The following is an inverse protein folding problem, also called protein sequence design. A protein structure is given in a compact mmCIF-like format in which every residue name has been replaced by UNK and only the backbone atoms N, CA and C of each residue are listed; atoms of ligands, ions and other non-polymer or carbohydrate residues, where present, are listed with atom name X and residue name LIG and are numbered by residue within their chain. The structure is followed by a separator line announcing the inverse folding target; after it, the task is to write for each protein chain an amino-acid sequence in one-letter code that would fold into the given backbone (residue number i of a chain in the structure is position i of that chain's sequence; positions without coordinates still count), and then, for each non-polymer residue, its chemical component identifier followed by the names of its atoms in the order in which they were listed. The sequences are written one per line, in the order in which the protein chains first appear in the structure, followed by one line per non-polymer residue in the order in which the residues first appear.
data_IF_451992228136
#
_entry.id   IF_451992228136
#
_cell.length_a   1.000
_cell.length_b   1.000
_cell.length_c   1.000
_cell.angle_alpha   90.00
_cell.angle_beta   90.00
_cell.angle_gamma   90.00
#
_symmetry.space_group_name_H-M   'P 1'
#
loop_
_entity.id
_entity.type
_entity.pdbx_description
1 polymer ?
#
# COMPACT_ATOMS: atom_id res chain seq x y z
N UNK A 1 -27.96 -15.72 31.28
CA UNK A 1 -27.50 -16.94 30.43
C UNK A 1 -26.39 -16.33 29.68
N UNK A 2 -25.15 -16.15 30.33
CA UNK A 2 -24.11 -17.56 30.99
C UNK A 2 -24.14 -18.43 29.60
N UNK A 3 -23.38 -18.63 29.06
CA UNK A 3 -21.61 -19.19 29.51
C UNK A 3 -20.80 -18.87 28.38
N UNK A 4 -20.29 -18.39 28.39
CA UNK A 4 -18.57 -18.52 28.16
C UNK A 4 -18.01 -20.00 28.66
N UNK A 5 -17.75 -20.49 27.21
CA UNK A 5 -16.96 -21.91 27.87
C UNK A 5 -15.52 -21.63 27.71
N UNK A 6 -14.65 -21.51 29.14
CA UNK A 6 -13.09 -21.85 29.01
C UNK A 6 -13.14 -23.09 28.79
N UNK A 7 -11.85 -23.40 27.96
CA UNK A 7 -10.90 -24.43 28.52
C UNK A 7 -11.12 -25.59 28.56
N UNK A 8 -10.74 -26.75 27.84
CA UNK A 8 -10.96 -27.99 27.83
C UNK A 8 -9.47 -28.51 27.20
N UNK A 9 -8.27 -28.49 27.88
CA UNK A 9 -7.29 -28.87 27.58
C UNK A 9 -7.44 -30.53 26.84
N UNK A 10 -6.49 -30.83 26.17
CA UNK A 10 -5.78 -31.95 25.56
C UNK A 10 -4.88 -32.32 24.46
N UNK A 11 -3.59 -32.25 25.61
CA UNK A 11 -2.33 -32.79 25.43
C UNK A 11 -3.03 -34.16 24.94
N UNK A 12 -2.60 -34.50 23.94
CA UNK A 12 -3.11 -36.00 23.33
C UNK A 12 -3.34 -36.27 21.60
N UNK A 13 -2.38 -36.02 20.97
CA UNK A 13 -2.37 -37.37 19.78
C UNK A 13 -3.25 -36.47 18.25
N UNK A 14 -2.07 -35.66 17.69
CA UNK A 14 -2.37 -35.47 16.61
C UNK A 14 -2.16 -36.77 15.48
N UNK A 15 -1.65 -38.15 16.10
CA UNK A 15 -2.11 -38.91 15.60
C UNK A 15 -3.16 -39.72 15.10
N UNK A 16 -4.34 -39.26 15.26
CA UNK A 16 -5.67 -39.50 14.97
C UNK A 16 -6.46 -38.66 13.93
N UNK A 17 -5.95 -37.80 13.54
CA UNK A 17 -7.07 -36.69 12.71
C UNK A 17 -6.45 -36.53 11.22
N UNK A 18 -5.42 -38.00 10.78
CA UNK A 18 -5.24 -38.26 9.34
C UNK A 18 -5.66 -39.72 9.05
N UNK A 19 -6.92 -39.50 7.77
CA UNK A 19 -7.54 -40.86 7.66
C UNK A 19 -6.60 -41.66 7.24
N UNK A 20 -6.77 -43.49 7.41
CA UNK A 20 -5.79 -43.75 7.05
C UNK A 20 -5.01 -44.00 5.23
N UNK A 21 -3.80 -43.75 4.99
CA UNK A 21 -3.39 -43.64 3.98
C UNK A 21 -2.57 -42.40 3.53
N UNK A 22 -2.78 -41.18 4.34
CA UNK A 22 -1.98 -40.36 4.38
C UNK A 22 -0.51 -40.26 4.85
N UNK A 23 0.50 -41.30 3.64
CA UNK A 23 1.97 -41.48 3.71
C UNK A 23 1.95 -39.15 4.01
N UNK A 24 3.18 -39.47 4.76
CA UNK A 24 3.67 -38.08 5.15
C UNK A 24 4.21 -37.58 3.87
N UNK A 25 4.38 -36.28 3.50
CA UNK A 25 5.13 -36.13 1.98
C UNK A 25 7.06 -36.29 2.11
N UNK A 26 7.28 -36.24 3.61
CA UNK A 26 8.53 -36.17 4.11
C UNK A 26 8.76 -37.68 3.75
N UNK A 27 8.33 -38.75 4.07
CA UNK A 27 8.43 -39.88 4.19
C UNK A 27 8.28 -40.25 2.18
N UNK A 28 7.78 -39.93 1.94
CA UNK A 28 8.09 -39.98 0.32
C UNK A 28 9.21 -39.88 -0.33
N UNK A 29 9.50 -38.25 0.27
CA UNK A 29 10.83 -37.63 -0.66
C UNK A 29 12.05 -38.30 -0.29
N UNK A 30 11.59 -38.43 1.13
CA UNK A 30 13.73 -39.31 1.89
C UNK A 30 13.76 -39.89 0.80
N UNK A 31 15.05 -39.99 -0.04
CA UNK A 31 15.52 -41.10 -0.47
C UNK A 31 15.16 -41.61 -2.14
N UNK A 32 14.52 -40.81 -2.38
CA UNK A 32 14.03 -40.45 -4.78
C UNK A 32 15.51 -39.87 -5.05
N UNK A 33 16.37 -40.35 -5.53
CA UNK A 33 17.18 -40.00 -6.89
C UNK A 33 16.10 -38.63 -7.80
N UNK A 34 17.02 -37.48 -7.75
CA UNK A 34 16.58 -36.51 -8.30
C UNK A 34 15.63 -37.31 -9.59
N UNK A 35 14.70 -37.08 -9.97
CA UNK A 35 14.14 -37.11 -11.58
C UNK A 35 15.34 -36.56 -12.55
N UNK A 36 16.26 -37.29 -13.57
CA UNK A 36 17.17 -36.96 -14.58
C UNK A 36 16.57 -36.06 -15.52
N UNK A 37 15.76 -35.36 -15.60
CA UNK A 37 14.95 -34.54 -16.22
C UNK A 37 15.73 -33.36 -15.37
N UNK A 38 15.33 -33.40 -14.17
CA UNK A 38 15.56 -32.33 -13.45
C UNK A 38 16.93 -32.59 -13.45
N UNK A 39 17.75 -33.44 -12.89
CA UNK A 39 19.37 -33.61 -13.22
C UNK A 39 19.81 -32.65 -14.12
N UNK A 40 19.52 -32.77 -15.85
CA UNK A 40 19.75 -32.40 -16.74
C UNK A 40 19.35 -30.99 -17.22
N UNK A 41 18.30 -30.36 -16.43
CA UNK A 41 18.18 -29.32 -16.58
C UNK A 41 19.12 -28.11 -15.27
N UNK A 42 19.41 -28.92 -14.24
CA UNK A 42 20.46 -28.64 -13.32
C UNK A 42 21.63 -28.04 -14.08
N UNK A 43 22.16 -28.89 -14.68
CA UNK A 43 23.13 -29.20 -15.08
C UNK A 43 23.57 -27.97 -16.44
N UNK A 44 22.26 -27.87 -17.48
CA UNK A 44 22.22 -26.78 -18.33
C UNK A 44 22.30 -25.71 -17.78
N UNK A 45 21.57 -25.38 -16.45
CA UNK A 45 21.36 -23.62 -15.47
C UNK A 45 22.78 -23.07 -15.64
N UNK A 46 23.72 -24.45 -15.01
CA UNK A 46 25.03 -24.31 -14.73
C UNK A 46 25.99 -23.54 -15.31
N UNK A 47 25.86 -24.82 -16.55
CA UNK A 47 26.96 -23.93 -17.40
C UNK A 47 26.35 -22.56 -18.44
N UNK A 48 24.67 -22.20 -18.40
CA UNK A 48 24.12 -20.97 -19.03
C UNK A 48 24.88 -19.84 -17.90
N UNK A 49 25.05 -19.67 -16.61
CA UNK A 49 25.14 -19.14 -15.88
C UNK A 49 26.55 -18.32 -15.93
N UNK A 50 27.24 -18.08 -17.23
CA UNK A 50 28.27 -16.99 -17.51
C UNK A 50 28.07 -15.80 -17.61
N UNK A 51 26.57 -15.74 -18.03
CA UNK A 51 26.48 -14.02 -18.44
C UNK A 51 25.59 -13.45 -16.85
N UNK A 52 25.94 -12.35 -16.70
CA UNK A 52 25.02 -11.28 -16.29
C UNK A 52 24.88 -10.70 -15.35
N UNK A 53 25.35 -11.12 -13.75
CA UNK A 53 25.21 -10.54 -12.57
C UNK A 53 26.29 -9.86 -12.88
N UNK A 54 26.79 -8.29 -12.07
CA UNK A 54 27.65 -7.57 -11.94
C UNK A 54 28.09 -8.48 -10.65
N UNK A 55 29.89 -8.68 -10.92
CA UNK A 55 30.31 -9.26 -9.38
C UNK A 55 30.08 -8.06 -8.41
N UNK A 56 29.28 -8.22 -7.55
CA UNK A 56 29.29 -7.13 -6.16
C UNK A 56 30.26 -7.12 -5.73
N UNK A 57 31.00 -7.51 -5.15
CA UNK A 57 32.40 -7.82 -4.72
C UNK A 57 33.04 -7.11 -5.59
N UNK A 58 33.04 -6.08 -6.59
CA UNK A 58 33.78 -5.65 -7.39
C UNK A 58 33.59 -4.35 -7.61
N UNK A 59 33.27 -3.34 -6.31
CA UNK A 59 32.90 -2.08 -5.74
C UNK A 59 34.78 -1.31 -6.34
N UNK A 60 34.55 -0.64 -7.34
CA UNK A 60 35.82 0.40 -7.68
C UNK A 60 35.99 0.64 -6.41
N UNK A 61 37.47 0.27 -5.88
CA UNK A 61 38.32 0.83 -4.55
C UNK A 61 38.98 2.19 -4.38
N UNK A 62 37.97 3.18 -5.52
CA UNK A 62 38.52 4.15 -5.82
C UNK A 62 37.27 4.89 -5.47
N UNK A 63 36.90 6.05 -4.31
CA UNK A 63 35.47 7.12 -4.63
C UNK A 63 35.78 7.89 -6.03
N UNK A 64 34.69 7.99 -7.05
CA UNK A 64 34.77 8.66 -7.79
C UNK A 64 35.72 10.05 -7.28
N UNK A 65 36.14 10.87 -7.83
CA UNK A 65 36.32 12.39 -7.85
C UNK A 65 35.44 13.30 -7.37
N UNK A 66 34.84 13.68 -5.82
CA UNK A 66 33.44 14.24 -6.11
C UNK A 66 33.73 15.65 -6.85
N UNK A 67 32.83 16.38 -6.93
CA UNK A 67 32.55 17.70 -7.95
C UNK A 67 33.87 18.66 -7.00
N UNK A 68 34.15 19.62 -7.79
CA UNK A 68 34.99 20.60 -7.12
C UNK A 68 34.42 21.91 -6.13
N UNK A 69 34.64 22.42 -5.29
CA UNK A 69 34.38 22.60 -4.07
C UNK A 69 33.64 23.81 -4.63
N UNK A 70 34.21 24.58 -5.26
CA UNK A 70 33.30 25.92 -6.27
C UNK A 70 32.41 25.82 -6.98
N UNK A 71 32.35 24.51 -7.84
CA UNK A 71 31.12 23.97 -8.73
C UNK A 71 30.08 23.74 -7.62
N UNK A 72 30.54 23.04 -6.61
CA UNK A 72 29.35 22.58 -5.83
C UNK A 72 28.71 24.31 -4.88
N UNK A 73 29.28 24.81 -4.79
CA UNK A 73 28.93 26.48 -4.32
C UNK A 73 28.33 27.31 -5.24
N UNK A 74 28.36 27.19 -6.45
CA UNK A 74 27.68 27.75 -7.64
C UNK A 74 26.75 26.96 -7.60
N UNK A 75 26.47 25.52 -7.36
CA UNK A 75 25.05 24.82 -7.64
C UNK A 75 24.48 24.93 -6.68
N UNK A 76 25.17 25.16 -5.81
CA UNK A 76 24.36 25.31 -4.14
C UNK A 76 23.40 26.40 -4.22
N UNK A 77 24.41 27.33 -4.67
CA UNK A 77 23.18 28.87 -5.11
C UNK A 77 22.32 29.07 -5.78
N UNK A 78 22.47 28.29 -6.90
CA UNK A 78 21.63 28.16 -8.06
C UNK A 78 20.27 27.39 -7.65
N UNK A 79 20.60 26.20 -6.78
CA UNK A 79 19.11 25.63 -6.38
C UNK A 79 18.88 26.58 -5.34
N UNK A 80 19.64 27.11 -4.24
CA UNK A 80 18.90 28.21 -2.95
C UNK A 80 17.84 29.08 -4.17
N UNK A 81 18.42 29.80 -5.16
CA UNK A 81 17.77 30.51 -6.13
C UNK A 81 16.31 30.06 -6.64
N UNK A 82 16.23 28.53 -7.39
CA UNK A 82 15.20 28.32 -7.56
C UNK A 82 14.28 27.26 -6.73
N UNK A 83 14.83 27.47 -5.39
CA UNK A 83 13.97 27.15 -4.53
C UNK A 83 12.78 28.20 -3.66
N UNK A 84 13.97 29.65 -3.71
CA UNK A 84 13.05 30.49 -2.87
C UNK A 84 12.09 31.40 -4.03
N UNK A 85 12.48 30.94 -5.30
CA UNK A 85 11.51 31.44 -6.86
C UNK A 85 10.09 30.59 -6.20
N UNK A 86 10.63 28.84 -6.49
CA UNK A 86 9.57 28.16 -6.50
C UNK A 86 8.51 28.26 -4.95
N UNK A 87 9.12 28.50 -4.18
CA UNK A 87 8.28 28.68 -2.58
C UNK A 87 7.35 30.27 -3.23
N UNK A 88 7.92 31.35 -3.75
CA UNK A 88 7.42 32.11 -4.27
C UNK A 88 5.98 31.90 -4.75
N UNK A 89 6.22 31.28 -6.11
CA UNK A 89 5.33 30.89 -7.33
C UNK A 89 3.99 30.11 -6.24
N UNK A 90 4.52 29.09 -4.74
CA UNK A 90 3.44 27.87 -4.45
C UNK A 90 2.91 28.96 -3.35
N UNK A 91 3.10 29.84 -2.80
CA UNK A 91 2.32 31.25 -1.99
C UNK A 91 1.63 31.98 -2.72
N UNK A 92 1.81 32.31 -4.03
CA UNK A 92 0.62 32.92 -4.90
C UNK A 92 -0.52 31.98 -5.71
N UNK A 93 0.14 30.51 -5.81
CA UNK A 93 -1.01 29.81 -5.75
C UNK A 93 -1.65 29.41 -4.70
N UNK A 94 -1.27 29.23 -3.70
CA UNK A 94 -1.79 29.00 -2.42
C UNK A 94 -2.65 30.12 -1.78
N UNK A 95 -2.42 31.65 -2.54
CA UNK A 95 -3.39 32.92 -2.34
C UNK A 95 -4.10 32.70 -3.20
N UNK A 96 -3.74 32.45 -4.59
CA UNK A 96 -5.37 32.11 -5.29
C UNK A 96 -5.95 30.78 -5.03
N UNK A 97 -5.73 29.94 -5.16
CA UNK A 97 -6.62 28.91 -4.84
C UNK A 97 -7.54 29.11 -3.21
N UNK A 98 -7.01 29.95 -1.94
CA UNK A 98 -7.70 30.54 -0.97
C UNK A 98 -8.87 31.65 -1.92
N UNK A 99 -8.52 32.28 -2.25
CA UNK A 99 -8.93 32.84 -3.04
C UNK A 99 -10.72 32.70 -3.83
N UNK A 100 -10.46 31.71 -4.83
CA UNK A 100 -11.03 31.26 -5.35
C UNK A 100 -11.77 30.04 -4.51
N UNK A 101 -11.59 29.60 -3.57
CA UNK A 101 -12.53 28.79 -2.28
C UNK A 101 -13.16 29.52 -1.93
N UNK A 102 -12.97 30.50 -1.44
CA UNK A 102 -13.75 31.89 -0.89
C UNK A 102 -14.67 32.44 -1.94
N UNK A 103 -14.56 32.53 -2.85
CA UNK A 103 -15.14 32.90 -4.13
C UNK A 103 -16.35 32.49 -4.59
N UNK A 104 -16.09 30.48 -4.37
CA UNK A 104 -17.15 30.41 -4.63
C UNK A 104 -18.07 29.89 -3.31
N UNK A 105 -19.14 30.20 -3.49
CA UNK A 105 -20.00 29.78 -2.62
C UNK A 105 -20.19 28.33 -2.04
N UNK A 106 -19.32 27.53 -2.39
CA UNK A 106 -19.67 25.79 -2.30
C UNK A 106 -20.29 25.42 -0.99
N UNK A 107 -19.52 26.38 0.33
CA UNK A 107 -20.47 25.65 1.59
C UNK A 107 -21.90 25.55 1.17
N UNK A 108 -22.22 27.24 1.02
CA UNK A 108 -23.53 27.25 0.88
C UNK A 108 -24.55 26.33 -0.01
N UNK A 109 -23.74 26.40 -1.30
CA UNK A 109 -24.48 25.84 -2.13
C UNK A 109 -24.51 23.95 -1.81
N UNK A 110 -23.61 23.60 -1.33
CA UNK A 110 -23.77 22.47 -0.55
C UNK A 110 -24.72 22.42 0.11
N UNK A 111 -24.85 23.25 1.54
CA UNK A 111 -25.87 23.08 2.66
C UNK A 111 -27.25 22.91 1.69
N UNK A 112 -27.16 23.94 1.02
CA UNK A 112 -28.49 24.13 0.09
C UNK A 112 -28.96 22.70 -0.94
N UNK A 113 -27.88 22.27 -1.60
CA UNK A 113 -28.00 20.78 -2.20
C UNK A 113 -28.36 19.84 -0.96
N UNK A 114 -27.64 20.04 -0.16
CA UNK A 114 -27.60 18.45 1.49
C UNK A 114 -29.59 19.01 1.84
N UNK A 115 -29.77 19.75 1.83
CA UNK A 115 -31.13 20.12 2.77
C UNK A 115 -32.28 19.46 1.25
N UNK A 116 -32.05 20.21 0.07
CA UNK A 116 -33.03 19.54 -0.80
C UNK A 116 -33.12 18.05 -1.06
N UNK A 117 -31.69 17.32 -0.79
CA UNK A 117 -31.83 15.73 -0.75
C UNK A 117 -32.49 15.28 0.05
N UNK A 118 -32.09 15.86 2.06
CA UNK A 118 -33.36 15.74 2.39
C UNK A 118 -34.47 15.92 2.09
N UNK A 119 -34.89 16.35 1.69
CA UNK A 119 -36.41 16.99 1.64
C UNK A 119 -36.74 15.79 0.47
N UNK A 120 -36.31 15.49 -0.78
CA UNK A 120 -36.30 14.31 -1.80
C UNK A 120 -36.19 13.74 -0.78
N UNK A 121 -35.73 12.86 -0.57
CA UNK A 121 -35.86 11.43 0.43
C UNK A 121 -36.97 11.31 1.19
N UNK A 122 -36.93 12.54 2.13
CA UNK A 122 -38.45 12.56 3.07
C UNK A 122 -39.62 12.30 1.99
N UNK A 123 -40.15 13.06 1.22
CA UNK A 123 -41.13 12.63 0.12
C UNK A 123 -41.11 11.58 -0.23
N UNK A 124 -39.97 10.81 -0.99
CA UNK A 124 -40.13 9.86 -1.50
C UNK A 124 -40.13 8.37 -0.42
N UNK A 125 -39.96 8.56 0.92
CA UNK A 125 -40.24 7.90 2.01
C UNK A 125 -41.70 7.93 1.90
N UNK A 126 -42.58 9.03 2.25
CA UNK A 126 -43.50 9.24 2.65
C UNK A 126 -44.38 8.37 1.60
N UNK A 127 -43.76 8.51 0.05
CA UNK A 127 -44.47 8.21 -0.98
C UNK A 127 -44.60 5.97 -0.76
N UNK A 128 -43.69 5.96 -0.35
CA UNK A 128 -43.28 4.08 0.07
C UNK A 128 -43.68 4.10 1.36
N UNK A 129 -44.38 4.67 2.14
CA UNK A 129 -45.08 4.39 3.65
C UNK A 129 -43.91 4.13 4.97
N UNK A 130 -42.91 4.56 4.41
CA UNK A 130 -41.81 3.85 5.29
C UNK A 130 -41.75 5.36 6.44
N UNK A 131 -41.32 4.99 7.71
CA UNK A 131 -41.25 6.25 9.31
C UNK A 131 -40.31 7.13 8.27
N UNK A 132 -39.70 8.50 9.16
CA UNK A 132 -39.39 9.36 8.66
C UNK A 132 -38.19 8.89 9.22
N UNK A 133 -36.62 9.16 8.73
CA UNK A 133 -35.17 8.62 9.05
C UNK A 133 -35.10 9.32 10.36
N UNK A 134 -33.99 9.09 11.08
CA UNK A 134 -33.80 9.61 12.36
C UNK A 134 -33.06 10.85 12.00
N UNK A 135 -32.94 11.59 12.61
CA UNK A 135 -32.01 13.03 12.46
C UNK A 135 -30.80 12.94 12.78
N UNK A 136 -29.68 12.21 11.92
CA UNK A 136 -27.99 12.59 12.29
C UNK A 136 -27.86 13.81 12.56
N UNK A 137 -27.18 13.57 13.50
CA UNK A 137 -26.12 14.77 14.34
C UNK A 137 -25.25 15.01 13.29
N UNK A 138 -25.27 15.89 12.48
CA UNK A 138 -24.04 15.95 11.34
C UNK A 138 -23.05 16.97 12.36
N UNK A 139 -23.13 17.25 13.23
CA UNK A 139 -21.62 17.64 13.78
C UNK A 139 -20.57 17.38 13.87
N UNK A 140 -19.75 17.65 12.78
CA UNK A 140 -18.48 16.99 12.74
C UNK A 140 -18.27 18.52 11.79
#
# INVERSE_FOLDING_TARGET
MAAILAAGGCAGGLKRIAPPGIVKYEDRAKGQPVSPAIEARIDAYQTEEAGGFPKLGEQPSIVPDGIASPERAAMQETLLGARDALNAAVEVDRAAALAERGAEEIETRRDALGAAVKKDDAAARRERGLPPRPVEDDSR
#
